data_IF_324773516118
#
_entry.id   IF_324773516118
#
_cell.length_a   1.000
_cell.length_b   1.000
_cell.length_c   1.000
_cell.angle_alpha   90.00
_cell.angle_beta   90.00
_cell.angle_gamma   90.00
#
_symmetry.space_group_name_H-M   'P 1'
#
loop_
_entity.id
_entity.type
_entity.pdbx_description
1 polymer ?
#
# COMPACT_ATOMS: atom_id res chain seq x y z
N UNK A 1 12.20 -28.85 -7.43
CA UNK A 1 12.55 -27.00 -7.16
C UNK A 1 13.70 -26.36 -5.98
N UNK A 2 14.41 -25.65 -6.31
CA UNK A 2 15.43 -25.57 -4.92
C UNK A 2 14.52 -24.58 -4.20
N UNK A 3 14.83 -24.59 -2.97
CA UNK A 3 13.90 -24.42 -1.72
C UNK A 3 14.82 -23.34 -1.23
N UNK A 4 14.45 -21.68 -1.98
CA UNK A 4 15.06 -20.36 -0.97
C UNK A 4 15.15 -20.48 0.55
N UNK A 5 16.06 -20.66 0.95
CA UNK A 5 16.42 -21.07 2.58
C UNK A 5 15.54 -19.71 3.42
N UNK A 6 15.13 -19.98 4.82
CA UNK A 6 14.32 -19.07 5.37
C UNK A 6 15.71 -18.16 5.95
N UNK A 7 14.99 -16.81 5.95
CA UNK A 7 16.19 -15.81 6.33
C UNK A 7 17.03 -14.74 5.07
N UNK A 8 16.72 -15.43 3.90
CA UNK A 8 16.95 -14.94 2.27
C UNK A 8 16.22 -13.86 2.21
N UNK A 9 16.81 -12.10 2.31
CA UNK A 9 16.27 -11.21 2.12
C UNK A 9 16.78 -10.84 0.19
N UNK A 10 15.98 -11.25 -0.42
CA UNK A 10 16.62 -10.75 -1.56
C UNK A 10 16.02 -9.18 -2.04
N UNK A 11 17.00 -8.40 -2.33
CA UNK A 11 16.70 -6.77 -2.73
C UNK A 11 16.36 -6.80 -4.22
N UNK A 12 15.22 -6.80 -4.30
CA UNK A 12 14.31 -6.89 -6.31
C UNK A 12 14.62 -5.19 -6.34
N UNK A 13 14.63 -4.37 -5.85
CA UNK A 13 15.05 -2.66 -6.61
C UNK A 13 15.53 -1.94 -5.39
N UNK A 14 17.07 -1.28 -6.11
CA UNK A 14 17.78 -0.56 -5.46
C UNK A 14 17.13 0.95 -5.39
N UNK A 15 18.18 2.03 -5.37
CA UNK A 15 18.04 3.30 -4.95
C UNK A 15 17.41 3.96 -6.33
N UNK A 16 18.43 3.75 -7.29
CA UNK A 16 18.92 4.35 -8.26
C UNK A 16 17.52 3.78 -9.64
N UNK A 17 17.31 2.37 -9.50
CA UNK A 17 16.16 2.22 -10.35
C UNK A 17 14.99 2.69 -9.32
N UNK A 18 14.29 2.78 -8.31
CA UNK A 18 13.44 3.56 -7.51
C UNK A 18 13.30 4.51 -7.72
N UNK A 19 14.30 5.76 -7.89
CA UNK A 19 14.17 7.21 -7.94
C UNK A 19 13.92 7.10 -9.70
N UNK A 20 13.96 6.46 -10.58
CA UNK A 20 13.01 6.16 -11.87
C UNK A 20 11.80 6.34 -11.70
N UNK A 21 11.63 5.16 -10.59
CA UNK A 21 10.44 4.70 -10.86
C UNK A 21 9.59 6.00 -9.68
N UNK A 22 10.17 6.45 -9.09
CA UNK A 22 9.12 7.93 -8.22
C UNK A 22 9.34 9.20 -8.70
N UNK A 23 10.05 9.27 -10.17
CA UNK A 23 9.93 10.17 -10.95
C UNK A 23 8.77 10.00 -11.79
N UNK A 24 8.48 8.83 -12.31
CA UNK A 24 7.71 8.34 -12.73
C UNK A 24 6.02 8.43 -12.64
N UNK A 25 5.80 7.90 -10.93
CA UNK A 25 4.99 7.93 -10.21
C UNK A 25 4.55 9.85 -10.58
N UNK A 26 5.64 10.87 -10.25
CA UNK A 26 5.57 12.04 -9.70
C UNK A 26 4.96 12.94 -10.88
N UNK A 27 5.41 11.93 -12.26
CA UNK A 27 4.84 12.23 -13.71
C UNK A 27 3.19 12.08 -13.97
N UNK A 28 3.19 11.01 -13.63
CA UNK A 28 1.12 10.48 -13.42
C UNK A 28 0.80 11.54 -12.74
N UNK A 29 1.29 11.47 -10.90
CA UNK A 29 0.55 12.47 -10.22
C UNK A 29 0.58 14.19 -10.58
N UNK A 30 0.98 14.53 -11.44
CA UNK A 30 0.90 15.35 -12.09
C UNK A 30 0.03 15.54 -13.17
N UNK A 31 -0.36 15.03 -13.68
CA UNK A 31 -1.72 14.76 -14.38
C UNK A 31 -3.40 14.39 -13.91
N UNK A 32 -3.67 13.93 -12.76
CA UNK A 32 -4.18 14.00 -11.83
C UNK A 32 -4.74 15.10 -11.00
N UNK A 33 -3.17 15.77 -10.57
CA UNK A 33 -3.63 16.58 -9.09
C UNK A 33 -3.77 17.88 -9.72
N UNK A 34 -4.38 18.95 -9.51
CA UNK A 34 -4.56 20.06 -10.13
C UNK A 34 -2.96 21.11 -9.10
N UNK A 35 -2.91 22.36 -9.73
CA UNK A 35 -1.50 23.07 -9.52
C UNK A 35 -2.36 23.63 -8.03
N UNK A 36 -3.45 24.08 -7.84
CA UNK A 36 -3.90 24.68 -6.42
C UNK A 36 -4.40 23.37 -5.76
N UNK A 37 -5.43 23.37 -4.80
CA UNK A 37 -5.83 22.84 -4.34
C UNK A 37 -6.22 21.43 -4.19
N UNK A 38 -4.48 21.55 -4.04
CA UNK A 38 -4.01 19.53 -3.80
C UNK A 38 -3.57 19.15 -2.73
N UNK A 39 -3.75 17.68 -1.98
CA UNK A 39 -3.28 17.33 -0.95
C UNK A 39 -2.70 15.94 -1.47
N UNK A 40 -1.25 15.27 -0.10
CA UNK A 40 -0.96 14.36 -0.24
C UNK A 40 -1.42 13.95 1.27
N UNK A 41 -1.77 12.45 1.22
CA UNK A 41 -2.19 12.40 2.63
C UNK A 41 -1.06 10.80 2.62
N UNK A 42 -0.18 10.82 3.59
CA UNK A 42 0.96 9.42 3.64
C UNK A 42 0.38 8.88 4.80
N UNK A 43 0.32 7.46 4.09
CA UNK A 43 -0.11 6.44 5.34
C UNK A 43 1.16 6.12 6.26
N UNK A 44 1.39 5.99 7.74
CA UNK A 44 2.08 5.77 8.36
C UNK A 44 2.41 4.51 8.51
N UNK A 45 3.52 3.60 8.53
CA UNK A 45 4.57 4.96 8.90
C UNK A 45 5.75 4.98 7.65
N UNK A 46 5.43 3.93 6.75
CA UNK A 46 6.30 3.90 5.31
C UNK A 46 5.73 4.94 4.09
N UNK A 47 4.51 4.62 4.30
CA UNK A 47 3.70 5.67 3.34
C UNK A 47 4.14 7.23 3.60
N UNK A 48 4.09 7.95 4.25
CA UNK A 48 4.67 9.08 4.91
C UNK A 48 5.47 9.86 4.30
N UNK A 49 7.04 8.91 4.19
CA UNK A 49 8.21 9.29 3.87
C UNK A 49 8.09 9.37 2.14
N UNK A 50 7.76 7.99 1.71
CA UNK A 50 7.59 8.29 0.39
C UNK A 50 6.51 9.17 -0.55
N UNK A 51 5.52 9.41 0.28
CA UNK A 51 4.65 10.80 -0.15
C UNK A 51 5.32 12.02 0.09
N UNK A 52 6.69 12.45 1.11
CA UNK A 52 7.38 13.32 1.02
C UNK A 52 8.44 13.38 -0.09
N UNK A 53 8.82 12.25 -0.59
CA UNK A 53 9.64 11.87 -2.04
C UNK A 53 9.17 12.51 -2.85
N UNK A 54 7.59 11.85 -2.77
CA UNK A 54 7.14 12.08 -4.23
C UNK A 54 6.48 14.09 -4.28
N UNK A 55 6.17 14.18 -3.30
CA UNK A 55 5.89 15.66 -3.08
C UNK A 55 7.32 16.29 -3.73
N UNK A 56 8.63 16.29 -3.11
CA UNK A 56 9.53 16.82 -3.64
C UNK A 56 9.84 16.66 -5.44
N UNK A 57 9.64 15.43 -5.75
CA UNK A 57 9.52 15.05 -7.17
C UNK A 57 8.56 15.62 -8.25
N UNK A 58 7.44 15.75 -7.35
CA UNK A 58 6.74 16.74 -8.00
C UNK A 58 6.60 18.52 -8.16
N UNK A 59 7.07 19.07 -6.98
CA UNK A 59 7.17 20.35 -7.12
C UNK A 59 9.01 20.20 -7.96
N UNK A 60 9.76 19.77 -7.82
CA UNK A 60 11.08 19.91 -8.75
C UNK A 60 10.19 19.68 -10.63
N UNK A 61 9.56 18.50 -10.89
CA UNK A 61 9.12 18.43 -12.08
C UNK A 61 8.11 19.49 -12.74
N UNK A 62 7.16 20.27 -11.89
CA UNK A 62 6.61 21.26 -12.27
C UNK A 62 6.43 22.44 -11.96
N UNK A 63 8.10 22.92 -11.33
CA UNK A 63 8.35 24.10 -10.83
C UNK A 63 7.50 24.68 -10.07
N UNK A 64 6.00 24.31 -9.26
CA UNK A 64 4.97 24.50 -8.30
C UNK A 64 5.87 24.11 -6.65
N UNK A 65 5.20 25.27 -5.99
CA UNK A 65 5.39 24.51 -4.55
C UNK A 65 5.06 23.89 -4.29
N UNK A 66 6.09 22.72 -2.55
CA UNK A 66 5.00 21.86 -2.65
C UNK A 66 3.82 21.77 -2.14
N UNK A 67 3.16 20.56 -2.72
CA UNK A 67 2.07 20.41 -2.20
C UNK A 67 1.86 19.99 -0.64
N UNK A 68 0.88 20.85 0.30
CA UNK A 68 0.23 20.30 1.54
C UNK A 68 0.45 18.74 1.85
N UNK A 69 1.37 17.91 2.66
CA UNK A 69 1.75 16.83 3.04
C UNK A 69 1.03 16.55 4.41
N UNK A 70 0.02 15.91 5.17
CA UNK A 70 -0.97 15.01 6.48
C UNK A 70 -0.43 13.59 6.28
N UNK A 71 0.13 13.25 7.25
CA UNK A 71 0.31 11.98 7.83
C UNK A 71 -0.89 11.51 8.41
N UNK A 72 -1.36 10.24 8.19
CA UNK A 72 -2.59 9.38 8.62
C UNK A 72 -1.86 8.03 8.74
N UNK A 73 -2.50 7.81 10.10
CA UNK A 73 -2.08 6.68 11.17
C UNK A 73 -3.50 5.59 10.51
N UNK A 74 -2.63 4.20 10.15
CA UNK A 74 -3.95 3.33 9.55
C UNK A 74 -3.06 2.10 9.97
N UNK A 75 -3.52 1.00 10.86
CA UNK A 75 -3.16 0.12 11.25
C UNK A 75 -4.19 -1.27 11.04
N UNK A 76 -3.81 -2.04 10.33
CA UNK A 76 -4.31 -3.69 10.30
C UNK A 76 -3.17 -5.15 10.74
N UNK A 77 -2.54 -5.41 10.33
CA UNK A 77 -1.22 -6.13 10.60
C UNK A 77 0.28 -5.22 11.03
N UNK A 78 0.95 -6.26 11.86
CA UNK A 78 2.06 -5.93 12.00
C UNK A 78 3.06 -6.11 11.09
N UNK A 79 4.28 -5.69 11.45
CA UNK A 79 5.35 -5.60 10.32
C UNK A 79 5.25 -6.87 9.72
N UNK A 80 5.35 -7.97 10.63
CA UNK A 80 5.44 -9.34 9.94
C UNK A 80 3.92 -9.59 9.19
N UNK A 81 3.15 -8.91 8.89
CA UNK A 81 2.20 -9.36 8.71
C UNK A 81 1.32 -10.28 9.14
N UNK A 82 1.18 -10.32 10.72
CA UNK A 82 0.22 -10.94 11.65
C UNK A 82 -0.77 -10.16 11.96
N UNK A 83 -2.11 -10.30 12.32
CA UNK A 83 -3.30 -9.76 12.14
C UNK A 83 -3.16 -9.22 13.52
N UNK A 84 -2.78 -7.47 13.58
CA UNK A 84 -3.15 -7.26 14.88
C UNK A 84 -4.61 -7.27 15.58
N UNK A 85 -5.26 -6.88 14.83
CA UNK A 85 -6.43 -6.63 15.00
C UNK A 85 -7.77 -7.00 13.94
N UNK A 86 -8.94 -7.59 14.66
CA UNK A 86 -9.90 -7.82 14.01
C UNK A 86 -10.44 -7.19 13.09
N UNK A 87 -10.26 -5.67 12.92
CA UNK A 87 -10.68 -4.15 12.12
C UNK A 87 -9.43 -3.71 12.10
N UNK A 88 -9.34 -2.61 11.30
CA UNK A 88 -8.35 -1.70 10.45
C UNK A 88 -8.78 -0.62 11.37
N UNK A 89 -7.69 -0.08 12.10
CA UNK A 89 -7.29 1.15 12.90
C UNK A 89 -7.17 2.10 12.28
N UNK A 90 -7.62 3.26 12.79
CA UNK A 90 -7.52 4.41 12.19
C UNK A 90 -7.17 5.35 12.93
N UNK A 91 -6.27 6.20 13.62
CA UNK A 91 -6.12 7.73 14.67
C UNK A 91 -6.70 8.84 13.18
N UNK A 92 -7.27 9.20 13.91
CA UNK A 92 -7.57 10.71 13.11
C UNK A 92 -6.46 11.68 13.07
N UNK A 93 -6.55 12.23 12.05
CA UNK A 93 -5.48 13.58 11.79
C UNK A 93 -6.82 14.92 12.18
N UNK A 94 -6.17 15.48 13.28
CA UNK A 94 -7.27 16.76 13.59
C UNK A 94 -7.16 17.60 12.33
N UNK A 95 -6.20 17.62 11.87
CA UNK A 95 -5.62 18.97 10.65
C UNK A 95 -6.54 18.58 9.43
N UNK A 96 -6.51 17.57 9.23
CA UNK A 96 -7.54 16.94 7.89
C UNK A 96 -9.26 17.56 8.26
N UNK A 97 -9.49 17.76 9.56
CA UNK A 97 -10.77 18.09 9.62
C UNK A 97 -11.04 19.14 9.49
N UNK A 98 -10.03 20.35 9.21
CA UNK A 98 -10.03 21.97 9.42
C UNK A 98 -10.14 22.04 7.92
N UNK A 99 -9.76 21.21 7.20
CA UNK A 99 -9.68 21.47 5.36
C UNK A 99 -10.88 21.69 4.56
N UNK A 100 -11.23 22.50 4.02
CA UNK A 100 -11.92 22.04 2.90
C UNK A 100 -11.64 20.94 1.62
N UNK A 101 -11.89 19.98 2.45
CA UNK A 101 -11.46 18.30 1.64
C UNK A 101 -13.18 18.67 0.16
N UNK A 102 -14.00 19.20 0.25
CA UNK A 102 -14.74 19.50 -0.60
C UNK A 102 -14.52 20.08 -2.03
N UNK A 103 -13.45 20.85 -1.88
CA UNK A 103 -12.55 21.36 -2.97
C UNK A 103 -11.13 21.01 -2.97
N UNK A 104 -10.59 20.10 -2.10
CA UNK A 104 -9.33 19.76 -2.23
C UNK A 104 -9.28 18.35 -2.72
N UNK A 105 -8.39 18.25 -3.84
CA UNK A 105 -8.23 17.08 -4.50
C UNK A 105 -7.33 16.14 -3.64
N UNK A 106 -7.38 14.88 -3.22
CA UNK A 106 -6.41 14.39 -2.22
C UNK A 106 -5.30 13.22 -2.56
N UNK A 107 -4.51 12.81 -2.72
CA UNK A 107 -3.51 11.94 -3.14
C UNK A 107 -3.22 10.79 -1.92
N UNK A 108 -3.89 9.56 -1.93
CA UNK A 108 -3.35 8.69 -0.94
C UNK A 108 -1.93 8.34 -1.40
N UNK A 109 -1.18 7.90 -0.49
CA UNK A 109 0.61 7.28 -0.79
C UNK A 109 0.27 6.34 0.55
N UNK A 110 0.74 5.51 0.01
CA UNK A 110 1.09 3.83 0.69
C UNK A 110 2.40 3.20 0.47
N UNK A 111 3.18 2.28 0.67
CA UNK A 111 4.09 1.92 0.46
C UNK A 111 3.66 0.98 -0.42
N UNK A 112 3.04 -0.23 0.03
CA UNK A 112 2.43 -1.78 -0.40
C UNK A 112 1.03 -1.46 -0.17
N UNK A 113 0.37 -2.01 -1.50
CA UNK A 113 -1.00 -2.90 -2.12
C UNK A 113 -0.65 -3.99 -1.28
N UNK A 114 -1.90 -4.44 -0.74
CA UNK A 114 -1.88 -6.22 -0.44
C UNK A 114 -3.36 -6.12 -0.60
N UNK A 115 -4.00 -6.28 0.17
CA UNK A 115 -5.64 -6.81 0.92
C UNK A 115 -6.40 -5.83 0.83
N UNK A 116 -5.89 -4.48 0.57
CA UNK A 116 -6.91 -3.27 -0.04
C UNK A 116 -7.37 -3.10 1.49
N UNK A 117 -7.11 -3.17 2.68
CA UNK A 117 -8.07 -2.45 3.98
C UNK A 117 -7.62 -1.63 4.13
N UNK A 118 -6.47 -1.31 4.28
CA UNK A 118 -5.62 0.11 4.71
C UNK A 118 -6.42 1.24 4.01
N UNK A 119 -6.32 1.32 2.56
CA UNK A 119 -6.80 2.02 1.43
C UNK A 119 -8.23 2.35 1.75
N UNK A 120 -9.13 1.07 2.04
CA UNK A 120 -10.67 1.04 2.31
C UNK A 120 -11.07 2.09 3.39
N UNK A 121 -10.28 1.45 4.30
CA UNK A 121 -10.60 2.58 5.80
C UNK A 121 -10.55 4.04 5.51
N UNK A 122 -9.23 4.25 4.67
CA UNK A 122 -8.29 5.93 4.71
C UNK A 122 -9.72 6.35 3.75
N UNK A 123 -9.76 5.67 2.63
CA UNK A 123 -10.93 6.48 1.51
C UNK A 123 -12.47 6.67 2.21
N UNK A 124 -12.77 5.77 3.27
CA UNK A 124 -14.01 5.87 4.10
C UNK A 124 -14.26 6.85 5.06
N UNK A 125 -12.88 7.28 5.37
CA UNK A 125 -12.64 8.27 6.66
C UNK A 125 -12.60 9.19 6.19
N UNK A 126 -11.67 9.19 4.90
CA UNK A 126 -11.71 10.78 3.84
C UNK A 126 -13.17 11.46 3.01
N UNK A 127 -14.05 10.23 2.70
CA UNK A 127 -15.34 10.82 2.66
C UNK A 127 -16.30 10.83 3.91
N UNK A 128 -15.99 10.55 4.93
CA UNK A 128 -16.40 11.32 6.12
C UNK A 128 -16.70 12.28 6.08
N UNK A 129 -15.06 13.09 5.87
CA UNK A 129 -14.77 14.51 6.58
C UNK A 129 -15.29 15.11 5.13
N UNK A 130 -15.95 14.82 3.87
CA UNK A 130 -16.35 15.57 2.58
C UNK A 130 -15.20 15.37 1.78
N UNK A 131 -14.14 14.42 0.98
CA UNK A 131 -13.62 14.19 0.78
C UNK A 131 -14.09 13.96 -0.65
N UNK A 132 -13.99 15.19 -1.94
CA UNK A 132 -15.04 14.20 -2.97
C UNK A 132 -14.35 13.86 -4.24
N UNK A 133 -12.89 14.06 -4.23
CA UNK A 133 -12.07 13.42 -5.34
C UNK A 133 -10.35 12.92 -4.69
N UNK A 134 -10.35 11.54 -4.56
CA UNK A 134 -9.42 10.73 -3.29
C UNK A 134 -8.95 10.33 -5.25
N UNK A 135 -7.51 10.02 -5.18
CA UNK A 135 -6.59 9.42 -6.14
C UNK A 135 -5.67 8.78 -4.63
N UNK A 136 -5.10 7.44 -5.07
CA UNK A 136 -4.24 6.47 -5.04
C UNK A 136 -3.07 6.40 -5.25
N UNK A 137 -2.04 6.00 -4.79
CA UNK A 137 -0.30 5.69 -5.07
C UNK A 137 0.08 4.99 -4.46
N UNK A 138 0.53 3.84 -4.88
CA UNK A 138 1.23 2.71 -4.12
C UNK A 138 2.73 2.65 -4.67
N UNK A 139 3.68 2.24 -3.66
CA UNK A 139 5.07 2.10 -4.70
C UNK A 139 5.01 0.61 -5.28
N UNK A 140 4.29 -0.27 -4.40
CA UNK A 140 4.05 -1.52 -4.92
C UNK A 140 3.06 -2.42 -5.08
N UNK A 141 2.33 -2.57 -5.92
CA UNK A 141 0.77 -3.75 -6.13
C UNK A 141 1.25 -5.23 -5.53
N UNK A 142 0.70 -5.80 -5.06
CA UNK A 142 1.19 -7.62 -4.81
C UNK A 142 0.20 -8.19 -5.90
N UNK A 143 -1.08 -7.34 -6.26
CA UNK A 143 -2.16 -7.65 -7.06
C UNK A 143 -3.25 -9.37 -6.17
N UNK A 144 -3.58 -8.93 -4.96
CA UNK A 144 -3.98 -9.68 -4.18
C UNK A 144 -4.94 -8.95 -3.39
N UNK A 145 -5.47 -7.82 -3.73
CA UNK A 145 -6.50 -7.24 -3.17
C UNK A 145 -8.09 -7.73 -3.41
N UNK A 146 -8.40 -7.62 -1.91
CA UNK A 146 -9.40 -8.53 -1.83
C UNK A 146 -11.01 -7.51 -1.62
N UNK A 147 -10.02 -6.17 -1.05
CA UNK A 147 -11.26 -5.40 -1.12
C UNK A 147 -11.52 -4.09 -1.96
N UNK A 148 -12.86 -3.62 -2.43
CA UNK A 148 -13.14 -3.20 -3.89
C UNK A 148 -12.28 -2.02 -4.22
N UNK A 149 -10.95 -1.80 -3.89
CA UNK A 149 -10.04 -0.71 -4.29
C UNK A 149 -9.10 -1.28 -5.12
N UNK A 150 -8.36 -0.06 -5.82
CA UNK A 150 -7.38 0.02 -6.52
C UNK A 150 -6.21 1.15 -6.67
N UNK A 151 -5.48 1.01 -6.63
CA UNK A 151 -4.29 1.95 -6.88
C UNK A 151 -4.32 2.79 -8.12
N UNK A 152 -4.53 3.97 -8.44
CA UNK A 152 -4.71 4.95 -9.33
C UNK A 152 -3.08 4.79 -10.30
N UNK A 153 -2.18 5.10 -9.29
CA UNK A 153 -0.46 5.49 -9.68
C UNK A 153 0.13 3.48 -8.95
N UNK A 154 0.99 2.86 -9.29
CA UNK A 154 1.65 1.95 -8.83
C UNK A 154 3.13 1.78 -8.94
N UNK A 155 4.21 2.04 -8.35
CA UNK A 155 5.70 2.33 -9.19
C UNK A 155 5.77 0.89 -9.59
N UNK A 156 5.77 -0.49 -8.91
CA UNK A 156 6.38 -1.56 -9.33
C UNK A 156 4.76 -2.45 -9.10
N UNK A 157 4.81 -3.43 -9.90
CA UNK A 157 3.75 -4.37 -9.92
C UNK A 157 4.36 -5.71 -9.47
N UNK A 158 4.32 -6.25 -8.48
CA UNK A 158 5.09 -7.50 -8.30
C UNK A 158 3.95 -8.79 -7.90
N UNK A 159 4.52 -9.84 -8.56
CA UNK A 159 3.99 -11.30 -8.26
C UNK A 159 4.85 -11.66 -7.22
N UNK A 160 4.12 -11.85 -6.03
CA UNK A 160 4.59 -12.53 -5.12
C UNK A 160 3.56 -14.19 -4.45
N UNK A 161 4.18 -15.01 -3.96
CA UNK A 161 3.93 -16.05 -2.78
C UNK A 161 3.21 -15.44 -1.92
N UNK A 162 2.09 -16.03 -1.41
CA UNK A 162 1.20 -15.75 -0.56
C UNK A 162 1.88 -15.03 1.60
N UNK A 163 3.20 -16.14 1.25
CA UNK A 163 3.85 -16.38 2.31
C UNK A 163 5.08 -14.81 2.00
N UNK A 164 5.43 -14.68 0.60
CA UNK A 164 6.51 -13.69 0.80
C UNK A 164 6.28 -12.47 1.45
N UNK A 165 7.02 -11.72 2.01
CA UNK A 165 6.52 -10.57 2.89
C UNK A 165 7.18 -9.54 2.03
N UNK A 166 6.74 -7.93 1.50
CA UNK A 166 7.19 -7.10 0.61
C UNK A 166 7.72 -6.17 2.03
N UNK A 167 9.30 -6.02 1.48
CA UNK A 167 9.82 -5.06 2.80
C UNK A 167 9.99 -3.85 1.94
N UNK A 168 9.22 -2.65 2.45
CA UNK A 168 9.94 -1.26 1.65
C UNK A 168 11.12 -0.47 2.32
N UNK A 169 12.46 -0.60 2.38
CA UNK A 169 12.86 0.35 2.79
C UNK A 169 12.92 1.66 2.43
N UNK A 170 12.14 2.99 3.28
CA UNK A 170 12.18 4.41 3.04
C UNK A 170 12.56 5.03 3.97
N UNK A 171 13.75 6.16 3.81
CA UNK A 171 14.19 6.95 4.82
C UNK A 171 13.38 7.83 5.30
N UNK A 172 12.93 8.34 6.53
CA UNK A 172 14.12 7.98 7.38
C UNK A 172 14.19 7.12 8.61
N UNK A 173 12.96 5.99 8.13
CA UNK A 173 12.53 5.10 9.16
C UNK A 173 13.42 4.30 9.58
N UNK A 174 13.74 3.83 8.09
CA UNK A 174 15.35 2.26 8.70
C UNK A 174 16.12 2.61 8.86
N UNK A 175 16.73 2.49 10.60
CA UNK A 175 18.24 2.52 10.77
C UNK A 175 19.47 2.29 9.71
N UNK A 176 18.91 1.57 9.05
CA UNK A 176 19.89 0.54 8.00
C UNK A 176 20.10 1.21 6.68
N UNK A 177 19.09 2.42 6.45
CA UNK A 177 19.17 2.40 4.99
C UNK A 177 18.68 3.90 5.09
N UNK A 178 19.95 4.79 3.85
CA UNK A 178 19.72 6.51 3.93
C UNK A 178 19.08 6.04 2.57
N UNK A 179 18.35 5.35 2.08
CA UNK A 179 18.26 5.01 0.50
C UNK A 179 17.05 4.09 0.91
N UNK A 180 16.29 4.36 -0.60
CA UNK A 180 15.18 3.63 -0.71
C UNK A 180 15.01 2.36 -1.34
N UNK A 181 14.54 1.05 -1.26
CA UNK A 181 14.62 -0.04 -1.53
C UNK A 181 13.61 -1.02 -1.27
N UNK A 182 13.22 -2.07 -2.14
CA UNK A 182 11.98 -2.98 -2.07
C UNK A 182 12.63 -4.15 -2.42
N UNK A 183 12.45 -4.85 -1.29
CA UNK A 183 13.18 -6.37 -0.93
C UNK A 183 11.70 -7.35 -0.37
N UNK A 184 12.06 -8.76 -1.02
CA UNK A 184 11.82 -9.86 -0.52
C UNK A 184 11.96 -10.56 0.93
N UNK A 185 11.56 -10.97 2.15
CA UNK A 185 11.53 -12.11 2.68
C UNK A 185 10.60 -13.18 2.75
N UNK A 186 11.08 -13.75 3.26
CA UNK A 186 9.79 -15.36 3.42
C UNK A 186 9.48 -15.56 5.09
N UNK A 187 8.55 -15.56 5.39
CA UNK A 187 7.86 -15.85 6.58
C UNK A 187 8.64 -17.30 7.45
N UNK A 188 9.17 -17.35 8.28
CA UNK A 188 9.50 -18.88 8.53
C UNK A 188 8.09 -19.46 8.16
N UNK A 189 7.91 -20.72 7.72
CA UNK A 189 6.88 -21.68 7.92
C UNK A 189 7.08 -22.05 9.63
N UNK A 190 5.89 -21.86 9.92
CA UNK A 190 5.59 -22.14 11.58
C UNK A 190 4.68 -23.63 10.80
N UNK A 191 5.65 -24.46 11.55
CA UNK A 191 5.34 -25.81 11.14
C UNK A 191 4.03 -26.18 11.43
N UNK A 192 3.25 -25.94 10.39
CA UNK A 192 1.31 -26.33 10.98
C UNK A 192 1.31 -27.15 9.49
N UNK A 193 1.66 -28.53 9.79
CA UNK A 193 1.09 -29.71 8.47
C UNK A 193 -0.40 -29.63 8.84
N UNK A 194 -0.78 -28.83 7.52
CA UNK A 194 -1.79 -29.00 7.12
C UNK A 194 -2.64 -30.85 6.87
N UNK A 195 -3.84 -31.05 7.78
CA UNK A 195 -4.12 -32.25 7.88
C UNK A 195 -4.23 -32.67 6.06
N UNK A 196 -3.96 -33.68 5.66
CA UNK A 196 -4.13 -34.04 4.62
C UNK A 196 -5.53 -34.62 4.19
N UNK A 197 -6.11 -33.79 3.21
CA UNK A 197 -7.24 -33.99 3.07
C UNK A 197 -7.79 -35.24 2.77
N UNK A 198 -8.04 -36.31 3.64
CA UNK A 198 -8.40 -37.65 2.88
C UNK A 198 -9.56 -36.88 2.29
N UNK A 199 -9.89 -37.45 0.61
CA UNK A 199 -10.94 -37.51 0.16
C UNK A 199 -12.25 -38.56 0.32
N UNK A 200 -12.86 -38.33 1.40
CA UNK A 200 -13.71 -39.35 1.93
C UNK A 200 -14.87 -38.79 0.93
N UNK A 201 -14.99 -39.92 -0.57
CA UNK A 201 -16.12 -39.34 -1.05
C UNK A 201 -17.47 -39.48 -0.14
N UNK A 202 -18.50 -38.29 -0.13
CA UNK A 202 -19.60 -38.64 0.65
C UNK A 202 -20.78 -38.63 -0.61
N UNK A 203 -21.36 -40.10 -0.50
CA UNK A 203 -22.25 -40.51 -1.34
C UNK A 203 -23.53 -39.89 -0.61
N UNK A 204 -24.26 -39.54 -1.72
CA UNK A 204 -25.49 -39.24 -1.85
C UNK A 204 -26.17 -37.70 -1.68
N UNK A 205 -26.34 -37.02 -2.39
CA UNK A 205 -27.19 -36.01 -3.18
C UNK A 205 -27.97 -36.32 -4.63
N UNK A 206 -28.98 -37.06 -4.07
CA UNK A 206 -29.73 -37.22 -5.47
C UNK A 206 -30.22 -35.58 -6.18
N UNK A 207 -29.89 -35.55 -7.49
CA UNK A 207 -30.42 -34.42 -8.53
C UNK A 207 -31.58 -34.62 -8.51
N UNK A 208 -32.45 -33.74 -7.92
CA UNK A 208 -33.72 -33.58 -8.96
C UNK A 208 -33.58 -32.33 -9.46
N UNK A 209 -33.99 -33.06 -10.59
CA UNK A 209 -34.54 -32.00 -11.99
C UNK A 209 -36.04 -32.14 -11.95
N UNK A 210 -36.55 -30.74 -11.95
CA UNK A 210 -37.91 -30.84 -12.17
C UNK A 210 -37.91 -29.17 -12.59
N UNK A 211 -38.11 -28.82 -13.83
CA UNK A 211 -38.87 -27.75 -15.02
C UNK A 211 -39.36 -26.90 -14.56
#
# INVERSE_FOLDING_TARGET
>A
MPSTPAGQRLRLYDTDELNGVMQTMARHAATLLPASQAALIGIQRRGEPLARLLQQHLSHQTGQPEIPLYPLKVKRYADDLSVLHSHTELIENPLLGTLDLASTTLLIVDDVLFEGHSLLRTCAYLAQLGARRVYTAVLVDRHVCQQPVHAHIVGVHLQVGANDIVECNVPPLSADSSRIAVGLSRRPSTGITSPRRTSSVCPGWICSTGI
#
